data_IF_063940752269
#
_entry.id   IF_063940752269
#
_cell.length_a   1.000
_cell.length_b   1.000
_cell.length_c   1.000
_cell.angle_alpha   90.00
_cell.angle_beta   90.00
_cell.angle_gamma   90.00
#
_symmetry.space_group_name_H-M   'P 1'
#
loop_
_entity.id
_entity.type
_entity.pdbx_description
1 polymer ?
#
# COMPACT_ATOMS: atom_id res chain seq x y z
N UNK A 1 -4.77 -6.94 -36.05
CA UNK A 1 -4.84 -5.17 -36.15
C UNK A 1 -6.33 -4.64 -35.55
N UNK A 2 -7.59 -5.30 -36.30
CA UNK A 2 -8.82 -4.62 -36.46
C UNK A 2 -9.46 -5.36 -34.99
N UNK A 3 -8.99 -6.50 -34.75
CA UNK A 3 -9.72 -7.34 -33.72
C UNK A 3 -9.22 -6.65 -32.37
N UNK A 4 -7.94 -6.03 -32.18
CA UNK A 4 -7.35 -5.57 -31.00
C UNK A 4 -8.03 -4.63 -30.61
N UNK A 5 -7.93 -3.43 -31.89
CA UNK A 5 -8.91 -2.30 -31.15
C UNK A 5 -10.05 -2.55 -31.09
N UNK A 6 -10.91 -3.51 -31.38
CA UNK A 6 -12.18 -3.42 -31.32
C UNK A 6 -12.03 -4.34 -29.79
N UNK A 7 -11.31 -5.01 -29.38
CA UNK A 7 -11.67 -5.50 -28.47
C UNK A 7 -11.10 -4.61 -27.00
N UNK A 8 -10.23 -3.39 -27.39
CA UNK A 8 -10.08 -2.48 -26.11
C UNK A 8 -10.89 -1.68 -26.33
N UNK A 9 -11.62 -1.25 -27.39
CA UNK A 9 -12.70 -0.27 -27.52
C UNK A 9 -13.62 -0.46 -26.66
N UNK A 10 -14.48 -2.20 -27.15
CA UNK A 10 -15.76 -2.79 -26.08
C UNK A 10 -15.20 -3.09 -24.52
N UNK A 11 -13.82 -2.81 -24.27
CA UNK A 11 -13.24 -3.03 -22.76
C UNK A 11 -13.13 -1.77 -22.17
N UNK A 12 -13.13 -0.98 -23.27
CA UNK A 12 -13.32 0.28 -22.95
C UNK A 12 -14.36 1.17 -21.67
N UNK A 13 -15.76 0.59 -22.21
CA UNK A 13 -16.77 0.51 -21.79
C UNK A 13 -17.00 -0.19 -20.67
N UNK A 14 -16.25 -0.76 -19.60
CA UNK A 14 -16.57 -1.69 -18.39
C UNK A 14 -15.14 -1.43 -17.43
N UNK A 15 -14.22 -1.02 -17.93
CA UNK A 15 -12.84 -1.53 -17.28
C UNK A 15 -12.07 0.01 -18.16
N UNK A 16 -11.41 0.65 -17.03
CA UNK A 16 -9.83 1.91 -17.32
C UNK A 16 -8.83 0.92 -17.90
N UNK A 17 -9.18 0.83 -19.56
CA UNK A 17 -8.01 0.02 -20.20
C UNK A 17 -6.65 0.96 -19.93
N UNK A 18 -5.67 0.31 -19.54
CA UNK A 18 -4.32 1.30 -19.23
C UNK A 18 -3.52 1.56 -20.32
N UNK A 19 -3.09 2.10 -20.58
CA UNK A 19 -2.17 2.13 -21.82
C UNK A 19 -1.36 1.65 -22.23
N UNK A 20 -0.64 1.09 -21.35
CA UNK A 20 0.68 -0.04 -21.27
C UNK A 20 0.50 -1.45 -21.94
N UNK A 21 -1.79 -1.84 -22.40
CA UNK A 21 -1.64 -3.00 -22.86
C UNK A 21 -1.95 -2.54 -24.37
N UNK A 22 -2.60 -1.23 -24.48
CA UNK A 22 -2.74 -0.84 -25.88
C UNK A 22 -1.69 -0.81 -26.68
N UNK A 23 -0.87 0.12 -26.23
CA UNK A 23 0.64 0.03 -26.80
C UNK A 23 1.32 -1.14 -27.56
N UNK A 24 1.31 -2.38 -27.13
CA UNK A 24 1.04 -3.94 -27.95
C UNK A 24 0.69 -3.66 -29.76
N UNK A 25 0.02 -2.68 -30.08
CA UNK A 25 -0.49 -2.39 -31.12
C UNK A 25 0.76 -1.79 -31.94
N UNK A 26 1.49 -1.67 -31.14
CA UNK A 26 2.66 -0.50 -31.97
C UNK A 26 3.43 -1.90 -33.04
N UNK A 27 3.42 -3.48 -32.37
CA UNK A 27 4.22 -4.22 -32.91
C UNK A 27 3.60 -4.54 -34.13
N UNK A 28 2.33 -5.21 -34.56
CA UNK A 28 1.99 -5.17 -36.19
C UNK A 28 2.30 -3.91 -36.89
N UNK A 29 1.54 -2.65 -36.34
CA UNK A 29 1.66 -1.44 -36.96
C UNK A 29 3.29 -1.35 -37.71
N UNK A 30 4.51 -1.37 -36.48
CA UNK A 30 5.79 -1.20 -37.25
C UNK A 30 5.87 -2.53 -37.89
N UNK A 31 5.43 -3.59 -38.11
CA UNK A 31 5.56 -4.51 -39.15
C UNK A 31 5.16 -4.28 -40.57
N UNK A 32 3.65 -3.62 -40.15
CA UNK A 32 3.21 -3.33 -41.39
C UNK A 32 3.57 -2.05 -42.36
N UNK A 33 4.05 -1.51 -41.74
CA UNK A 33 4.74 -0.13 -42.38
C UNK A 33 5.88 -0.51 -42.38
N UNK A 34 7.16 -1.49 -42.08
CA UNK A 34 8.23 -1.59 -42.51
C UNK A 34 8.23 -2.40 -43.81
N UNK A 35 7.04 -3.13 -44.17
CA UNK A 35 7.06 -3.74 -45.10
C UNK A 35 6.49 -3.28 -46.00
N UNK A 36 5.91 -2.17 -46.16
CA UNK A 36 5.35 -1.38 -47.33
C UNK A 36 5.77 -0.02 -47.52
N UNK A 37 6.93 0.74 -46.77
CA UNK A 37 7.13 1.57 -46.51
C UNK A 37 7.79 2.37 -48.03
N UNK A 38 8.33 1.51 -48.93
CA UNK A 38 9.28 1.48 -50.08
C UNK A 38 8.10 1.04 -51.14
N UNK A 39 7.13 0.48 -51.24
CA UNK A 39 6.34 -0.02 -52.33
C UNK A 39 4.74 1.22 -52.10
N UNK A 40 4.65 1.59 -51.04
CA UNK A 40 3.41 2.75 -50.97
C UNK A 40 4.11 4.30 -50.69
N UNK A 41 3.88 5.25 -51.68
CA UNK A 41 4.50 6.49 -51.48
C UNK A 41 3.59 7.06 -50.50
N UNK A 42 2.14 6.65 -50.33
CA UNK A 42 1.20 7.28 -49.31
C UNK A 42 1.96 6.91 -47.94
N UNK A 43 2.09 6.01 -47.63
CA UNK A 43 2.84 5.41 -46.60
C UNK A 43 3.35 6.19 -46.03
N UNK A 44 5.03 6.29 -47.03
CA UNK A 44 6.01 7.30 -46.53
C UNK A 44 5.70 9.03 -46.22
N UNK A 45 5.02 9.64 -47.20
CA UNK A 45 4.44 10.34 -47.43
C UNK A 45 3.84 10.64 -45.55
N UNK A 46 2.89 9.85 -45.78
CA UNK A 46 2.49 10.08 -44.20
C UNK A 46 3.00 9.77 -42.84
N UNK A 47 4.28 8.76 -42.79
CA UNK A 47 4.94 8.61 -41.77
C UNK A 47 6.16 9.66 -41.66
N UNK A 48 6.40 10.55 -42.87
CA UNK A 48 7.43 12.11 -42.67
C UNK A 48 6.12 13.17 -41.98
N UNK A 49 5.35 13.03 -42.60
CA UNK A 49 4.25 13.99 -42.05
C UNK A 49 3.69 13.79 -39.81
N UNK A 50 3.61 12.48 -40.01
CA UNK A 50 3.61 12.20 -38.56
C UNK A 50 4.52 12.49 -38.17
N UNK A 51 5.79 12.27 -38.21
CA UNK A 51 7.20 12.37 -37.53
C UNK A 51 7.64 13.57 -37.64
N UNK A 52 7.53 14.86 -38.67
CA UNK A 52 7.37 16.38 -38.45
C UNK A 52 6.70 16.68 -37.96
N UNK A 53 4.87 16.10 -36.98
CA UNK A 53 4.44 16.77 -35.97
C UNK A 53 4.85 16.27 -34.85
N UNK A 54 4.78 14.94 -34.84
CA UNK A 54 5.07 13.78 -33.11
C UNK A 54 6.24 14.66 -32.85
N UNK A 55 7.38 14.80 -33.74
CA UNK A 55 9.12 14.91 -32.82
C UNK A 55 9.10 16.13 -32.31
N UNK A 56 8.42 17.58 -32.89
CA UNK A 56 8.25 18.94 -32.00
C UNK A 56 7.39 18.65 -31.24
N UNK A 57 6.56 17.45 -30.92
CA UNK A 57 5.75 17.35 -29.84
C UNK A 57 5.87 16.76 -28.79
N UNK A 58 6.47 15.79 -29.14
CA UNK A 58 7.44 14.70 -28.09
C UNK A 58 8.63 15.96 -27.38
N UNK A 59 9.46 16.69 -28.24
CA UNK A 59 10.47 16.97 -27.72
C UNK A 59 10.12 18.61 -26.67
N UNK A 60 8.86 19.00 -27.04
CA UNK A 60 8.06 20.13 -26.59
C UNK A 60 7.64 19.60 -24.70
N UNK A 61 6.85 18.42 -25.25
CA UNK A 61 6.24 17.61 -23.95
C UNK A 61 7.67 17.31 -22.62
N UNK A 62 8.39 16.86 -23.75
CA UNK A 62 10.13 16.38 -22.62
C UNK A 62 10.39 17.13 -22.07
N UNK A 63 10.72 18.48 -23.26
CA UNK A 63 11.33 19.80 -22.81
C UNK A 63 10.40 20.50 -21.45
N UNK A 64 9.06 20.53 -21.20
CA UNK A 64 7.96 20.61 -20.28
C UNK A 64 8.32 19.96 -18.81
N UNK A 65 9.00 18.76 -19.25
CA UNK A 65 8.82 17.98 -18.04
C UNK A 65 10.50 18.20 -17.48
N UNK A 66 11.62 18.81 -17.86
CA UNK A 66 12.25 18.71 -17.37
C UNK A 66 12.44 20.00 -17.23
N UNK A 67 12.35 21.26 -17.56
CA UNK A 67 12.42 22.89 -17.42
C UNK A 67 10.92 23.08 -17.18
N UNK A 68 11.31 23.41 -16.00
CA UNK A 68 9.92 24.03 -15.12
C UNK A 68 8.95 25.74 -16.08
N UNK A 69 8.76 25.75 -17.52
CA UNK A 69 8.81 26.77 -18.27
C UNK A 69 7.36 26.62 -18.42
N UNK A 70 6.16 25.24 -18.38
CA UNK A 70 4.69 25.66 -18.71
C UNK A 70 3.81 25.92 -17.30
N UNK A 71 3.34 26.80 -17.09
CA UNK A 71 2.10 26.89 -15.99
C UNK A 71 0.98 25.76 -15.54
N UNK A 72 1.98 24.48 -15.49
CA UNK A 72 0.90 23.28 -15.61
C UNK A 72 1.09 23.05 -14.07
N UNK A 73 0.05 23.16 -13.11
CA UNK A 73 0.61 23.19 -11.13
C UNK A 73 0.95 21.32 -11.64
N UNK A 74 0.25 20.71 -11.85
CA UNK A 74 0.83 19.11 -12.12
C UNK A 74 2.23 18.43 -12.46
N UNK A 75 2.32 19.54 -13.44
CA UNK A 75 3.92 19.09 -13.77
C UNK A 75 4.87 19.18 -13.29
N UNK A 76 4.36 20.32 -12.61
CA UNK A 76 5.13 20.93 -11.55
C UNK A 76 5.70 20.35 -10.15
N UNK A 77 4.44 19.89 -9.71
CA UNK A 77 4.35 19.47 -8.15
C UNK A 77 4.93 18.21 -8.36
N UNK A 78 4.86 16.97 -9.57
CA UNK A 78 4.89 16.02 -9.69
C UNK A 78 6.49 15.71 -10.36
N UNK A 79 7.20 16.32 -10.97
CA UNK A 79 8.46 16.53 -11.78
C UNK A 79 9.45 17.80 -11.62
N UNK A 80 8.82 18.73 -10.47
CA UNK A 80 9.74 19.75 -10.90
C UNK A 80 9.99 20.16 -9.39
N UNK A 81 9.56 19.87 -8.24
CA UNK A 81 9.22 20.27 -6.85
C UNK A 81 8.97 19.19 -6.01
N UNK A 82 8.92 18.30 -6.75
CA UNK A 82 9.24 16.67 -5.96
C UNK A 82 10.38 16.14 -5.28
N UNK A 83 11.53 16.84 -5.75
CA UNK A 83 12.87 16.84 -4.95
C UNK A 83 13.12 17.63 -3.79
N UNK A 84 12.78 19.01 -4.28
CA UNK A 84 12.98 19.78 -2.73
C UNK A 84 11.66 19.45 -1.80
N UNK A 85 10.43 18.99 -1.78
CA UNK A 85 9.34 18.62 -0.84
C UNK A 85 10.35 17.69 -0.22
N UNK A 86 11.13 16.38 -0.87
CA UNK A 86 11.42 14.96 -0.27
C UNK A 86 12.96 15.65 0.71
N UNK A 87 13.36 16.69 0.23
CA UNK A 87 14.62 17.32 0.90
C UNK A 87 14.00 17.82 2.22
N UNK A 88 13.28 18.25 2.51
CA UNK A 88 12.67 19.16 3.70
C UNK A 88 12.45 17.80 4.86
N UNK A 89 11.35 16.43 4.05
CA UNK A 89 11.12 15.84 5.11
C UNK A 89 12.54 15.54 5.36
N UNK A 90 13.80 15.36 4.46
CA UNK A 90 14.80 14.65 4.64
C UNK A 90 15.25 15.63 6.06
N UNK A 91 15.67 17.11 6.10
CA UNK A 91 15.87 17.92 6.73
C UNK A 91 15.27 17.71 8.09
N UNK A 92 14.23 17.57 7.92
CA UNK A 92 13.22 17.08 9.56
C UNK A 92 13.60 15.87 10.12
N UNK A 93 13.60 14.82 9.37
CA UNK A 93 14.21 13.26 10.06
C UNK A 93 15.20 13.67 10.27
N UNK A 94 16.30 14.33 9.80
CA UNK A 94 17.84 14.08 10.34
C UNK A 94 18.53 12.56 9.79
N UNK A 95 18.64 12.15 10.64
CA UNK A 95 19.44 10.54 10.64
C UNK A 95 18.35 9.64 10.39
N UNK A 96 17.61 9.52 11.08
CA UNK A 96 16.24 8.87 11.31
C UNK A 96 15.80 8.50 9.87
N UNK A 97 15.47 7.41 9.91
CA UNK A 97 14.74 6.52 9.11
C UNK A 97 13.41 7.52 8.78
N UNK A 98 12.75 7.42 7.96
CA UNK A 98 11.51 7.60 7.21
C UNK A 98 10.17 6.70 6.79
N UNK A 99 9.27 6.65 7.50
CA UNK A 99 8.38 6.00 7.74
C UNK A 99 7.13 6.14 6.51
N UNK A 100 6.45 5.78 5.18
CA UNK A 100 5.67 6.57 4.68
C UNK A 100 4.52 5.41 5.10
N UNK A 101 3.10 5.97 5.49
CA UNK A 101 2.17 4.94 5.26
C UNK A 101 1.70 4.63 3.67
N UNK A 102 1.19 3.40 3.40
CA UNK A 102 0.47 3.14 2.13
C UNK A 102 0.79 4.17 0.45
N UNK A 103 1.50 3.62 0.74
CA UNK A 103 2.78 4.22 -0.81
C UNK A 103 4.34 3.61 -1.48
N UNK A 104 4.43 3.31 -1.92
CA UNK A 104 5.92 2.37 -2.38
C UNK A 104 6.47 3.30 -3.28
N UNK A 105 5.65 4.98 -3.72
CA UNK A 105 6.48 5.60 -4.79
C UNK A 105 7.14 6.72 -3.73
N UNK A 106 6.65 7.13 -2.40
CA UNK A 106 7.68 8.15 -1.46
C UNK A 106 8.64 7.75 -0.70
N UNK A 107 8.82 6.22 -0.26
CA UNK A 107 9.98 6.15 0.12
C UNK A 107 10.98 6.02 -1.02
N UNK A 108 10.50 5.25 -1.82
CA UNK A 108 11.51 4.86 -3.10
C UNK A 108 11.83 6.84 -3.83
N UNK A 109 11.27 7.60 -3.76
CA UNK A 109 12.01 8.69 -4.63
C UNK A 109 12.70 8.98 -3.93
N UNK A 110 12.24 9.46 -1.52
CA UNK A 110 12.89 9.80 -0.89
C UNK A 110 13.60 9.32 -0.47
N UNK A 111 14.35 7.96 -0.86
CA UNK A 111 15.78 7.20 -0.75
C UNK A 111 16.90 7.37 -1.99
N UNK A 112 15.92 7.66 -3.53
CA UNK A 112 16.31 8.07 -4.55
C UNK A 112 17.29 9.45 -4.60
N UNK A 113 16.45 10.50 -4.08
CA UNK A 113 17.12 12.00 -4.21
C UNK A 113 17.94 12.03 -3.00
N UNK A 114 17.46 11.52 -1.51
CA UNK A 114 18.16 11.83 -0.20
C UNK A 114 19.55 10.43 0.06
N UNK A 115 19.38 9.73 -0.63
CA UNK A 115 20.19 8.19 -0.06
C UNK A 115 20.11 7.85 0.92
N UNK A 116 19.05 8.28 2.26
CA UNK A 116 18.76 8.07 3.30
C UNK A 116 17.59 6.89 3.30
N UNK A 117 18.02 5.84 3.94
CA UNK A 117 16.61 5.03 4.35
C UNK A 117 15.24 5.37 4.41
N UNK A 118 14.14 4.97 3.96
CA UNK A 118 12.90 4.89 3.88
C UNK A 118 12.71 3.31 3.96
N UNK A 119 11.23 3.55 4.59
CA UNK A 119 10.10 2.07 4.18
C UNK A 119 8.80 2.50 3.86
N UNK A 120 7.77 1.83 3.72
CA UNK A 120 6.14 1.86 3.33
C UNK A 120 5.61 0.53 4.43
N UNK A 121 4.95 1.66 5.34
CA UNK A 121 3.67 0.08 5.84
C UNK A 121 2.21 0.23 5.32
N UNK A 122 1.88 -0.51 4.86
CA UNK A 122 0.70 -0.78 4.10
C UNK A 122 -0.32 -1.22 4.89
N UNK A 123 -1.27 -0.57 4.70
CA UNK A 123 -2.76 -1.21 5.42
C UNK A 123 -3.47 -2.08 4.48
N UNK A 124 -4.73 -2.40 5.49
CA UNK A 124 -5.60 -3.28 4.87
C UNK A 124 -6.17 -2.74 3.73
N UNK A 125 -6.33 -1.93 3.17
CA UNK A 125 -6.87 -0.97 2.29
C UNK A 125 -5.58 -0.87 0.97
N UNK A 126 -4.94 -1.49 1.25
CA UNK A 126 -3.57 -0.87 0.34
C UNK A 126 -3.29 -1.97 -0.14
N UNK A 127 -1.81 -1.87 -1.29
CA UNK A 127 -1.88 -3.07 -2.21
C UNK A 127 -0.89 -3.84 -1.81
N UNK A 128 -0.41 -4.77 -1.26
CA UNK A 128 0.82 -5.33 -0.95
C UNK A 128 2.15 -4.94 -2.07
N UNK A 129 3.16 -4.63 -1.41
CA UNK A 129 4.19 -3.97 -2.30
C UNK A 129 5.56 -4.60 -2.10
N UNK A 130 6.46 -4.14 -2.54
CA UNK A 130 8.08 -4.97 -2.63
C UNK A 130 8.20 -4.80 -0.74
N UNK A 131 7.86 -3.51 -0.39
CA UNK A 131 8.30 -3.53 1.41
C UNK A 131 7.86 -4.14 1.90
N UNK A 132 7.06 -4.86 1.73
CA UNK A 132 6.39 -6.43 2.60
C UNK A 132 6.82 -7.30 2.30
N UNK A 133 7.88 -7.48 1.78
CA UNK A 133 8.69 -8.52 1.27
C UNK A 133 10.12 -8.37 1.50
N UNK A 134 10.48 -7.79 2.06
CA UNK A 134 11.88 -6.93 2.29
C UNK A 134 11.74 -7.16 3.49
N UNK A 135 12.99 -7.42 4.53
CA UNK A 135 12.92 -7.42 5.86
C UNK A 135 13.61 -6.17 6.67
N UNK A 136 12.77 -5.06 5.72
CA UNK A 136 13.44 -3.70 6.52
C UNK A 136 12.70 -3.20 7.58
N UNK A 137 11.34 -3.54 8.24
CA UNK A 137 11.05 -3.56 9.13
C UNK A 137 12.59 -3.62 10.37
N UNK A 138 13.27 -4.29 10.46
CA UNK A 138 14.78 -5.38 11.28
C UNK A 138 15.46 -3.79 11.32
N UNK A 139 15.37 -2.84 10.24
CA UNK A 139 16.01 -1.71 10.27
C UNK A 139 14.97 -0.23 11.41
N UNK A 140 14.14 -0.80 11.69
CA UNK A 140 13.06 0.86 12.21
C UNK A 140 12.79 0.07 13.81
N UNK A 141 12.68 -1.52 14.02
CA UNK A 141 12.27 -1.62 15.02
C UNK A 141 13.57 -1.35 16.37
N UNK A 142 12.70 -0.80 17.35
CA UNK A 142 13.27 -0.09 18.36
C UNK A 142 14.00 1.32 17.86
N UNK A 143 13.94 1.69 17.32
CA UNK A 143 14.78 3.14 16.81
C UNK A 143 13.80 4.33 16.44
N UNK A 144 14.68 5.53 16.59
CA UNK A 144 13.77 6.94 16.04
C UNK A 144 13.35 6.84 14.62
N UNK A 145 12.58 6.95 14.22
CA UNK A 145 11.76 6.91 13.23
C UNK A 145 11.04 8.30 12.93
N UNK A 146 10.95 9.38 11.49
CA UNK A 146 9.80 10.26 11.29
C UNK A 146 8.92 9.52 10.65
N UNK A 147 7.93 9.41 11.26
CA UNK A 147 6.32 9.08 10.55
C UNK A 147 5.79 10.11 9.46
N UNK A 148 4.92 9.36 8.52
CA UNK A 148 4.45 10.48 7.80
C UNK A 148 3.05 9.42 7.01
N UNK A 149 1.96 9.67 7.65
CA UNK A 149 0.54 9.01 7.45
C UNK A 149 0.39 9.68 6.15
N UNK A 150 -0.31 8.62 5.58
CA UNK A 150 -0.90 8.97 4.52
C UNK A 150 -1.99 9.85 4.34
N UNK A 151 -3.33 9.74 4.71
CA UNK A 151 -4.36 10.25 5.12
C UNK A 151 -4.44 10.74 6.73
N UNK A 152 -4.77 12.22 6.69
CA UNK A 152 -5.17 13.26 7.83
C UNK A 152 -6.55 12.59 8.50
N UNK A 153 -6.44 11.61 9.59
CA UNK A 153 -7.20 11.01 10.66
C UNK A 153 -7.88 12.03 11.53
N UNK A 154 -8.62 12.56 11.62
CA UNK A 154 -9.14 12.94 12.85
C UNK A 154 -7.75 13.56 14.27
N UNK A 155 -7.41 11.96 14.75
CA UNK A 155 -6.25 11.85 15.39
C UNK A 155 -5.12 12.59 15.20
N UNK A 156 -4.35 11.88 13.71
CA UNK A 156 -3.39 12.93 13.27
C UNK A 156 -3.56 14.07 13.18
N UNK A 157 -4.72 14.74 12.34
CA UNK A 157 -4.83 16.13 12.55
C UNK A 157 -4.40 17.04 14.09
N UNK A 158 -4.97 16.38 15.51
CA UNK A 158 -4.97 16.63 16.46
C UNK A 158 -3.19 16.46 17.17
N UNK A 159 -2.85 15.76 16.81
CA UNK A 159 -1.59 14.99 17.23
C UNK A 159 -0.46 14.75 16.41
N UNK A 160 -0.44 15.36 15.30
CA UNK A 160 0.90 15.50 14.66
C UNK A 160 1.57 16.61 14.28
N UNK A 161 2.44 16.97 13.75
CA UNK A 161 3.26 17.83 13.27
C UNK A 161 2.54 18.83 11.95
N UNK A 162 1.62 19.55 11.47
CA UNK A 162 1.55 19.66 10.15
C UNK A 162 2.87 20.54 9.51
N UNK A 163 3.52 19.98 9.17
CA UNK A 163 4.30 21.19 7.71
C UNK A 163 3.71 21.47 6.60
N UNK A 164 4.28 22.47 6.44
CA UNK A 164 3.91 23.59 4.97
C UNK A 164 5.18 23.43 4.26
N UNK A 165 5.00 22.63 2.65
CA UNK A 165 6.19 22.51 2.08
C UNK A 165 6.24 24.06 1.65
N UNK A 166 7.43 24.31 0.74
CA UNK A 166 7.91 26.01 0.04
C UNK A 166 6.53 26.02 -0.64
N UNK A 167 5.80 25.31 -1.62
CA UNK A 167 5.15 25.16 -2.41
C UNK A 167 3.09 25.84 -1.87
N UNK A 168 3.30 25.86 -0.76
CA UNK A 168 1.92 25.57 -0.03
C UNK A 168 1.35 24.16 0.20
N UNK A 169 1.62 23.10 -0.53
CA UNK A 169 1.11 21.86 -0.16
C UNK A 169 1.52 21.57 1.51
N UNK A 170 1.35 20.51 2.04
CA UNK A 170 1.25 20.27 3.47
C UNK A 170 1.17 18.77 4.22
N UNK A 171 1.94 18.24 4.40
CA UNK A 171 1.86 17.00 5.45
C UNK A 171 2.10 17.03 6.80
N UNK A 172 1.62 15.72 7.64
CA UNK A 172 1.55 15.54 8.84
C UNK A 172 2.81 14.64 9.38
N UNK A 173 3.37 14.61 10.16
CA UNK A 173 4.60 14.43 10.33
C UNK A 173 4.52 13.82 12.27
N UNK A 174 5.27 12.82 12.63
CA UNK A 174 5.31 12.68 14.22
C UNK A 174 7.08 11.68 14.33
N UNK A 175 7.54 12.31 15.33
CA UNK A 175 8.82 12.16 15.68
C UNK A 175 8.91 10.27 16.70
N UNK A 176 9.18 9.04 16.45
CA UNK A 176 8.83 8.50 17.43
C UNK A 176 10.10 7.77 17.89
N UNK A 177 10.62 7.62 19.06
CA UNK A 177 11.92 7.43 19.75
C UNK A 177 12.18 5.92 19.84
N UNK A 178 10.86 4.54 19.64
CA UNK A 178 11.19 3.47 19.84
C UNK A 178 9.95 2.81 18.62
N UNK A 179 10.42 2.84 17.74
CA UNK A 179 9.59 2.56 16.70
C UNK A 179 8.80 0.88 16.67
N UNK A 180 7.89 0.53 16.18
CA UNK A 180 7.54 -0.74 16.31
C UNK A 180 6.44 -0.97 15.64
N UNK A 181 6.43 -1.83 14.35
CA UNK A 181 5.25 -2.07 13.12
C UNK A 181 5.24 -3.65 13.19
N UNK A 182 4.06 -4.11 12.65
CA UNK A 182 3.61 -5.69 12.80
C UNK A 182 3.51 -5.82 11.44
N UNK A 183 3.80 -5.83 10.30
CA UNK A 183 3.27 -6.13 8.51
C UNK A 183 3.77 -7.50 8.09
N UNK A 184 4.86 -8.72 8.74
CA UNK A 184 4.43 -9.85 8.88
C UNK A 184 2.82 -10.56 9.03
N UNK A 185 2.81 -11.62 8.94
CA UNK A 185 2.11 -12.60 9.39
C UNK A 185 2.55 -13.25 10.46
N UNK A 186 1.78 -13.02 11.12
CA UNK A 186 1.99 -13.57 12.69
C UNK A 186 0.64 -14.23 13.42
N UNK A 187 0.15 -14.61 12.34
CA UNK A 187 -1.01 -15.96 12.98
C UNK A 187 -1.36 -16.51 12.46
N UNK A 188 -1.68 -18.31 12.91
CA UNK A 188 -1.92 -19.12 11.72
C UNK A 188 -3.52 -19.59 12.68
N UNK A 189 -3.99 -19.55 11.44
CA UNK A 189 -5.31 -20.49 11.93
C UNK A 189 -5.45 -21.93 11.21
N UNK A 190 -5.53 -22.77 12.09
CA UNK A 190 -5.91 -23.75 11.89
C UNK A 190 -6.56 -25.09 11.21
N UNK A 191 -7.66 -24.45 10.89
CA UNK A 191 -8.15 -24.88 9.95
C UNK A 191 -8.77 -23.70 8.38
N UNK A 192 -9.14 -24.94 7.83
CA UNK A 192 -9.39 -23.54 6.17
C UNK A 192 -10.55 -23.57 6.08
N UNK A 193 -12.05 -24.04 7.02
CA UNK A 193 -13.37 -23.35 7.18
C UNK A 193 -13.44 -24.06 8.18
N UNK A 194 -14.49 -22.35 8.77
CA UNK A 194 -14.84 -22.55 10.21
C UNK A 194 -16.28 -22.24 10.37
N UNK A 195 -17.52 -23.04 11.37
CA UNK A 195 -18.56 -22.71 11.09
C UNK A 195 -18.68 -22.12 12.69
N UNK A 196 -19.32 -20.72 12.84
CA UNK A 196 -19.90 -20.03 13.74
C UNK A 196 -21.59 -20.26 13.83
N UNK A 197 -22.06 -20.12 15.35
CA UNK A 197 -23.58 -20.45 15.43
C UNK A 197 -24.26 -19.15 16.11
N UNK A 198 -25.25 -18.42 15.53
CA UNK A 198 -25.73 -17.19 15.69
C UNK A 198 -26.17 -17.35 17.53
N UNK A 199 -26.25 -16.30 17.68
CA UNK A 199 -27.14 -16.41 19.68
C UNK A 199 -26.15 -17.06 20.51
N UNK A 200 -25.05 -18.12 19.95
CA UNK A 200 -24.26 -18.35 21.16
C UNK A 200 -22.75 -17.77 20.75
N UNK A 201 -21.76 -18.02 22.21
CA UNK A 201 -20.54 -17.88 22.16
C UNK A 201 -19.82 -18.13 21.31
N UNK A 202 -18.51 -17.94 20.66
CA UNK A 202 -18.25 -18.77 19.17
C UNK A 202 -16.78 -18.68 20.16
N UNK A 203 -16.27 -19.65 19.96
CA UNK A 203 -14.78 -19.93 19.92
C UNK A 203 -14.11 -20.11 18.26
N UNK A 204 -12.85 -19.86 18.56
CA UNK A 204 -12.00 -19.81 17.75
C UNK A 204 -10.37 -19.49 18.48
N UNK A 205 -9.56 -20.98 17.86
CA UNK A 205 -8.30 -21.10 18.87
C UNK A 205 -7.46 -20.64 17.37
N UNK A 206 -6.31 -19.39 18.01
CA UNK A 206 -5.53 -18.99 17.00
C UNK A 206 -3.94 -19.27 17.76
N UNK A 207 -3.03 -19.61 16.82
CA UNK A 207 -1.48 -19.72 16.89
C UNK A 207 -0.83 -18.60 16.65
N UNK A 208 -0.42 -17.45 17.44
CA UNK A 208 0.10 -16.07 17.39
C UNK A 208 1.87 -16.11 17.74
N UNK A 209 2.49 -16.04 16.58
CA UNK A 209 4.06 -16.77 16.84
C UNK A 209 4.45 -15.39 16.28
N UNK A 210 5.78 -15.00 16.78
CA UNK A 210 7.17 -14.16 16.11
C UNK A 210 7.81 -14.51 14.86
N UNK A 211 7.46 -13.89 14.14
CA UNK A 211 7.99 -13.84 12.54
C UNK A 211 9.55 -13.27 12.66
N UNK A 212 9.28 -12.17 13.01
CA UNK A 212 10.82 -11.13 13.26
C UNK A 212 12.01 -11.69 14.18
N UNK A 213 12.94 -11.13 13.65
CA UNK A 213 14.28 -11.48 14.66
C UNK A 213 14.68 -10.96 15.83
N UNK A 214 13.08 -10.21 16.37
CA UNK A 214 13.08 -9.15 17.57
C UNK A 214 12.37 -9.31 18.37
N UNK A 215 11.72 -9.17 19.49
CA UNK A 215 10.97 -9.48 20.10
C UNK A 215 10.02 -8.13 19.79
N UNK A 216 8.50 -8.68 20.11
CA UNK A 216 7.41 -7.75 19.41
C UNK A 216 6.56 -7.35 20.87
N UNK A 217 6.46 -6.38 21.60
CA UNK A 217 6.40 -5.99 22.65
C UNK A 217 4.53 -5.36 22.42
N UNK A 218 3.75 -6.09 22.89
CA UNK A 218 2.69 -6.15 23.18
C UNK A 218 2.03 -4.74 23.95
N UNK A 219 2.39 -4.90 25.21
CA UNK A 219 2.27 -4.00 25.45
C UNK A 219 2.86 -2.33 25.36
N UNK A 220 3.61 -2.07 24.30
CA UNK A 220 4.27 -1.03 24.27
C UNK A 220 3.54 -0.36 24.15
N UNK A 221 4.27 1.37 24.66
CA UNK A 221 3.74 2.37 25.39
C UNK A 221 2.77 3.36 23.93
N UNK A 222 3.68 3.23 23.08
CA UNK A 222 3.30 3.92 21.61
C UNK A 222 2.53 3.00 20.62
N UNK A 223 3.05 1.83 20.74
CA UNK A 223 2.55 0.87 19.62
C UNK A 223 2.34 -0.38 20.41
N UNK A 224 1.05 -0.43 21.31
CA UNK A 224 0.69 -1.66 21.65
C UNK A 224 0.17 -2.37 20.54
N UNK A 225 0.50 -3.24 20.71
CA UNK A 225 -0.60 -4.50 19.39
C UNK A 225 -1.76 -4.71 19.72
N UNK A 226 -2.52 -5.09 19.29
CA UNK A 226 -4.37 -5.50 19.45
C UNK A 226 -4.56 -6.32 18.11
N UNK A 227 -4.67 -7.58 18.63
CA UNK A 227 -5.26 -8.25 17.47
C UNK A 227 -6.89 -8.89 17.05
N UNK A 228 -7.27 -8.57 16.03
CA UNK A 228 -8.58 -8.36 15.51
C UNK A 228 -9.05 -9.36 14.84
N UNK A 229 -9.89 -10.25 14.80
CA UNK A 229 -10.70 -10.95 13.73
C UNK A 229 -12.38 -10.37 13.07
N UNK A 230 -11.17 -9.96 11.83
CA UNK A 230 -12.40 -9.35 10.83
C UNK A 230 -13.08 -10.31 9.94
N UNK A 231 -14.13 -9.98 9.76
CA UNK A 231 -15.30 -10.58 8.61
C UNK A 231 -15.49 -9.73 7.55
N UNK A 232 -15.06 -10.44 6.34
CA UNK A 232 -15.36 -10.00 4.91
C UNK A 232 -16.29 -10.54 4.25
N UNK A 233 -17.23 -9.98 3.51
CA UNK A 233 -18.05 -9.99 2.59
C UNK A 233 -17.83 -9.09 0.98
N UNK A 234 -17.57 -9.38 -0.02
CA UNK A 234 -17.40 -8.61 -1.57
C UNK A 234 -16.43 -7.69 -1.46
N UNK A 235 -15.21 -8.36 -0.35
CA UNK A 235 -14.14 -7.52 -0.52
C UNK A 235 -14.40 -6.64 0.57
N UNK A 236 -15.60 -6.08 1.12
CA UNK A 236 -15.77 -5.27 2.91
C UNK A 236 -15.74 -5.72 3.54
N UNK A 237 -15.32 -5.40 4.78
CA UNK A 237 -15.03 -5.83 6.29
C UNK A 237 -16.57 -4.84 6.66
N UNK A 238 -17.41 -6.09 7.00
CA UNK A 238 -18.54 -6.49 7.32
C UNK A 238 -18.79 -6.01 8.98
N UNK A 239 -18.00 -6.91 10.28
CA UNK A 239 -17.27 -6.63 11.55
C UNK A 239 -16.27 -6.89 11.39
N UNK A 240 -15.79 -6.55 13.10
CA UNK A 240 -14.30 -6.84 13.37
C UNK A 240 -14.83 -6.79 14.97
N UNK A 241 -13.98 -8.54 15.83
CA UNK A 241 -13.76 -8.30 17.65
C UNK A 241 -12.66 -8.07 17.51
N UNK A 242 -12.09 -7.72 18.86
CA UNK A 242 -10.58 -7.52 19.67
C UNK A 242 -10.17 -9.17 20.06
N UNK A 243 -9.34 -9.61 19.85
CA UNK A 243 -9.03 -10.55 20.31
C UNK A 243 -8.28 -10.24 21.97
N UNK A 244 -8.65 -10.90 22.65
CA UNK A 244 -7.99 -10.68 24.58
C UNK A 244 -7.32 -11.62 24.89
N UNK A 245 -6.00 -11.14 24.70
CA UNK A 245 -4.84 -11.69 24.89
C UNK A 245 -4.35 -11.98 26.38
N UNK A 246 -3.99 -13.53 27.20
CA UNK A 246 -3.88 -13.43 28.30
C UNK A 246 -2.88 -12.20 28.54
N UNK A 247 -3.13 -11.96 30.08
CA UNK A 247 -2.82 -10.92 30.68
C UNK A 247 -1.08 -10.89 31.09
N UNK A 248 -0.99 -12.22 31.14
CA UNK A 248 0.71 -13.01 31.12
C UNK A 248 1.56 -12.58 30.13
N UNK A 249 0.76 -12.22 28.77
CA UNK A 249 1.69 -12.26 27.51
C UNK A 249 1.81 -10.70 27.40
N UNK A 250 3.26 -10.22 27.67
CA UNK A 250 3.76 -8.59 27.56
C UNK A 250 4.32 -8.76 26.25
N UNK A 251 4.73 -9.58 25.76
CA UNK A 251 5.98 -9.71 24.76
C UNK A 251 6.09 -10.87 24.08
N UNK A 252 6.22 -11.46 23.15
CA UNK A 252 6.62 -12.31 22.03
C UNK A 252 7.62 -12.54 21.47
N UNK A 253 8.83 -13.36 22.32
CA UNK A 253 10.92 -13.33 22.09
C UNK A 253 10.45 -14.18 20.50
N UNK A 254 11.59 -13.27 19.52
CA UNK A 254 11.36 -14.25 18.88
C UNK A 254 11.69 -15.76 18.40
N UNK A 255 10.54 -16.24 17.23
CA UNK A 255 10.26 -17.59 17.22
C UNK A 255 9.08 -18.13 18.35
N UNK A 256 9.00 -17.32 19.11
CA UNK A 256 7.92 -17.98 19.91
C UNK A 256 6.30 -18.03 19.40
N UNK A 257 6.07 -18.65 19.76
CA UNK A 257 4.07 -19.07 19.45
C UNK A 257 3.54 -19.49 20.96
N UNK A 258 2.36 -18.38 20.87
CA UNK A 258 1.15 -18.74 21.72
C UNK A 258 -0.23 -19.23 21.03
N UNK A 259 -0.58 -20.35 21.96
CA UNK A 259 -2.00 -20.16 21.40
C UNK A 259 -3.12 -19.45 22.38
N UNK A 260 -3.75 -18.97 21.39
CA UNK A 260 -5.07 -17.81 22.40
C UNK A 260 -6.35 -18.80 21.63
N UNK A 261 -7.20 -18.82 22.51
CA UNK A 261 -8.86 -18.93 22.63
C UNK A 261 -9.08 -17.50 22.63
N UNK A 262 -9.66 -17.27 21.50
CA UNK A 262 -10.55 -16.25 20.97
C UNK A 262 -12.12 -16.49 21.26
N UNK A 263 -12.86 -15.84 22.32
CA UNK A 263 -14.12 -15.97 22.69
C UNK A 263 -15.16 -14.29 21.92
N UNK A 264 -15.92 -14.81 21.16
CA UNK A 264 -17.02 -13.74 20.44
C UNK A 264 -18.06 -13.82 19.92
N UNK A 265 -19.14 -12.83 19.64
CA UNK A 265 -20.28 -12.81 19.82
C UNK A 265 -20.03 -12.19 18.12
N UNK A 266 -21.37 -12.98 17.56
CA UNK A 266 -21.15 -12.73 15.67
C UNK A 266 -21.90 -11.30 15.77
N UNK A 267 -22.46 -11.11 16.62
CA UNK A 267 -23.52 -9.70 16.67
C UNK A 267 -24.26 -9.76 15.60
N UNK A 268 -24.76 -9.01 14.84
CA UNK A 268 -25.52 -8.63 13.48
C UNK A 268 -25.36 -9.25 12.19
N UNK A 269 -24.56 -9.82 12.02
CA UNK A 269 -24.30 -10.66 11.05
C UNK A 269 -24.97 -11.90 10.91
N UNK A 270 -25.34 -11.48 8.85
CA UNK A 270 -25.84 -12.40 8.02
C UNK A 270 -25.63 -14.13 8.28
N UNK A 271 -26.74 -14.43 8.23
CA UNK A 271 -26.54 -16.64 8.36
C UNK A 271 -25.87 -16.89 6.88
N UNK A 272 -24.57 -16.35 6.25
CA UNK A 272 -23.92 -16.21 4.83
C UNK A 272 -22.70 -16.91 5.10
N UNK A 273 -22.11 -17.11 4.06
CA UNK A 273 -20.22 -17.45 4.21
C UNK A 273 -19.86 -15.61 4.02
N UNK A 274 -18.50 -16.12 4.95
CA UNK A 274 -17.55 -14.60 5.28
C UNK A 274 -16.42 -15.56 5.06
N UNK A 275 -15.46 -14.55 4.45
CA UNK A 275 -13.86 -14.41 4.56
C UNK A 275 -13.54 -14.39 6.11
N UNK A 276 -13.04 -14.79 6.81
CA UNK A 276 -12.08 -14.36 7.97
C UNK A 276 -10.81 -13.76 7.81
N UNK A 277 -9.83 -12.86 8.73
CA UNK A 277 -8.79 -13.23 8.68
C UNK A 277 -8.61 -12.11 9.76
N UNK A 278 -7.18 -12.69 10.30
CA UNK A 278 -6.80 -12.02 12.02
C UNK A 278 -6.23 -10.73 11.35
N UNK A 279 -6.15 -9.07 11.72
CA UNK A 279 -5.89 -8.08 11.88
C UNK A 279 -5.31 -8.08 12.55
N UNK A 280 -4.22 -6.81 12.86
CA UNK A 280 -3.71 -6.52 13.85
C UNK A 280 -3.86 -4.58 13.57
N UNK A 281 -3.44 -3.98 15.01
CA UNK A 281 -3.89 -2.54 14.96
C UNK A 281 -2.54 -2.27 16.15
N UNK A 282 -1.57 -1.67 15.28
CA UNK A 282 0.07 -1.50 16.41
C UNK A 282 0.09 0.40 16.68
N UNK A 283 -1.02 1.07 18.02
CA UNK A 283 -1.29 1.85 18.10
C UNK A 283 -1.52 2.92 17.03
N UNK A 284 -1.02 4.02 16.87
CA UNK A 284 -1.61 5.05 15.79
C UNK A 284 -1.28 4.23 14.20
N UNK A 285 -0.73 3.44 13.87
CA UNK A 285 -0.43 2.84 12.26
C UNK A 285 -1.76 2.12 12.12
N UNK A 286 -1.66 1.99 10.72
CA UNK A 286 -2.77 1.74 10.38
C UNK A 286 -3.14 0.41 10.16
N UNK A 287 -4.08 -0.37 10.14
CA UNK A 287 -4.40 -2.07 10.46
C UNK A 287 -3.72 -2.60 9.22
N UNK A 288 -3.52 -3.52 9.71
CA UNK A 288 -2.83 -4.47 8.74
C UNK A 288 -3.32 -6.21 9.13
N UNK A 289 -2.95 -6.42 7.89
CA UNK A 289 -3.47 -8.29 8.44
C UNK A 289 -2.61 -9.34 9.00
N UNK A 290 -2.64 -10.24 9.23
CA UNK A 290 -1.44 -10.82 9.88
C UNK A 290 -1.51 -12.58 9.82
N UNK A 291 -2.78 -12.64 9.22
CA UNK A 291 -2.89 -14.64 8.71
C UNK A 291 -3.73 -14.33 7.43
N UNK A 292 -3.76 -15.08 6.80
CA UNK A 292 -4.38 -15.68 5.56
C UNK A 292 -5.87 -15.82 6.01
N UNK A 293 -6.36 -15.31 4.64
CA UNK A 293 -7.78 -15.45 4.66
C UNK A 293 -8.40 -17.00 4.69
N UNK A 294 -9.52 -17.21 5.55
CA UNK A 294 -10.26 -17.96 5.58
C UNK A 294 -11.55 -18.28 5.40
N UNK A 295 -12.11 -19.67 5.29
CA UNK A 295 -13.86 -19.49 5.01
C UNK A 295 -14.97 -19.99 6.46
N UNK A 296 -15.65 -18.96 6.33
CA UNK A 296 -16.32 -19.36 7.54
C UNK A 296 -18.13 -19.07 7.04
N UNK A 297 -18.34 -19.68 7.95
CA UNK A 297 -20.39 -19.97 7.23
C UNK A 297 -20.60 -20.07 8.90
N UNK A 298 -21.86 -18.79 8.59
CA UNK A 298 -22.63 -18.31 9.94
C UNK A 298 -23.79 -19.60 9.83
N UNK A 299 -24.08 -19.82 11.09
CA UNK A 299 -25.27 -21.17 10.92
C UNK A 299 -26.37 -20.76 11.77
N UNK A 300 -27.52 -20.97 11.79
CA UNK A 300 -28.34 -20.26 12.69
C UNK A 300 -28.98 -20.73 13.69
#
# INVERSE_FOLDING_TARGET
>A
FFGFLVFFLLASFRYRVQPQWTVLIAIPIIIMVFRNIDFNPVIRKTIKWVTFIMLPLIVAGRSALMFDFLPVAFLKDEFHDYEKKVKEISEIAGERPVVFANSYQDPSVYTFYTGKFAHSLNNLNYRRTQYDLWDFEERLHGKEVLYVPHWPTTYIQNNFTKHIYFNGDSVYLKGYDDFQSLQKECVNLKQEHYSFRKNSPNTIQLDIFNPYPYTIDIKHKEFPVVFQIGFFRDGKREERWNIQLPDSVSQLIPGDTITVDCQFNLGELSDTSYKIVICSETGVLYDTFNSRFRDATILK
#
